data_IF_571351112456
#
_entry.id   IF_571351112456
#
_cell.length_a   1.000
_cell.length_b   1.000
_cell.length_c   1.000
_cell.angle_alpha   90.00
_cell.angle_beta   90.00
_cell.angle_gamma   90.00
#
_symmetry.space_group_name_H-M   'P 1'
#
loop_
_entity.id
_entity.type
_entity.pdbx_description
1 polymer ?
#
# COMPACT_ATOMS: atom_id res chain seq x y z
N UNK A 1 -52.24 -34.00 71.17
CA UNK A 1 -52.51 -32.70 70.97
C UNK A 1 -52.18 -31.27 69.73
N UNK A 2 -52.93 -30.41 69.46
CA UNK A 2 -53.04 -30.06 68.16
C UNK A 2 -52.24 -29.09 67.56
N UNK A 3 -51.32 -29.42 67.13
CA UNK A 3 -50.96 -28.11 66.07
C UNK A 3 -51.72 -28.00 64.44
N UNK A 4 -51.97 -26.96 64.34
CA UNK A 4 -52.85 -26.16 63.83
C UNK A 4 -52.19 -25.53 62.47
N UNK A 5 -51.92 -26.11 61.15
CA UNK A 5 -52.34 -25.98 59.95
C UNK A 5 -52.87 -24.54 59.74
N UNK A 6 -52.83 -23.59 58.51
CA UNK A 6 -53.46 -24.37 57.46
C UNK A 6 -53.08 -23.61 56.06
N UNK A 7 -53.32 -23.85 54.76
CA UNK A 7 -54.00 -23.60 53.51
C UNK A 7 -52.41 -23.76 52.78
N UNK A 8 -52.29 -24.39 52.09
CA UNK A 8 -52.02 -24.97 50.64
C UNK A 8 -52.79 -23.91 49.41
N UNK A 9 -51.98 -23.54 48.28
CA UNK A 9 -52.28 -24.96 47.22
C UNK A 9 -51.23 -24.41 45.91
N UNK A 10 -50.58 -25.78 45.45
CA UNK A 10 -49.74 -25.77 44.00
C UNK A 10 -50.70 -25.31 42.90
N UNK A 11 -49.95 -24.46 41.68
CA UNK A 11 -50.63 -24.54 40.55
C UNK A 11 -49.36 -25.60 39.94
N UNK A 12 -49.82 -26.64 38.96
CA UNK A 12 -49.38 -27.45 38.01
C UNK A 12 -48.64 -26.73 36.64
N UNK A 13 -47.91 -27.74 36.08
CA UNK A 13 -46.98 -26.99 35.31
C UNK A 13 -47.45 -26.74 34.26
N UNK A 14 -47.29 -25.98 33.13
CA UNK A 14 -48.43 -25.76 32.23
C UNK A 14 -47.33 -25.88 30.62
N UNK A 15 -47.56 -26.29 29.72
CA UNK A 15 -46.85 -26.94 28.96
C UNK A 15 -46.77 -25.59 27.36
N UNK A 16 -45.60 -25.75 27.07
CA UNK A 16 -45.25 -25.29 26.14
C UNK A 16 -44.69 -23.85 25.73
N UNK A 17 -43.71 -23.51 25.30
CA UNK A 17 -43.24 -22.41 24.46
C UNK A 17 -41.48 -22.68 23.61
N UNK A 18 -41.26 -23.67 22.83
CA UNK A 18 -40.35 -23.66 22.04
C UNK A 18 -39.46 -22.05 21.66
N UNK A 19 -38.51 -21.75 22.79
CA UNK A 19 -38.18 -20.59 21.93
C UNK A 19 -37.46 -20.42 20.64
N UNK A 20 -37.49 -19.73 19.58
CA UNK A 20 -37.53 -20.18 18.59
C UNK A 20 -36.17 -19.09 18.39
N UNK A 21 -34.89 -19.47 17.65
CA UNK A 21 -33.85 -18.96 17.50
C UNK A 21 -33.69 -17.30 16.64
N UNK A 22 -33.64 -16.53 17.26
CA UNK A 22 -34.12 -15.36 16.23
C UNK A 22 -32.78 -15.58 15.31
N UNK A 23 -33.32 -15.81 13.47
CA UNK A 23 -32.64 -16.00 12.65
C UNK A 23 -31.59 -14.56 12.36
N UNK A 24 -30.58 -14.95 12.36
CA UNK A 24 -28.98 -13.62 12.65
C UNK A 24 -29.44 -13.82 10.78
N UNK A 25 -30.14 -12.77 10.42
CA UNK A 25 -30.53 -12.24 8.52
C UNK A 25 -28.78 -12.07 7.89
N UNK A 26 -28.01 -13.17 7.75
CA UNK A 26 -26.80 -12.74 6.95
C UNK A 26 -27.39 -12.10 5.50
N UNK A 27 -27.16 -10.18 5.65
CA UNK A 27 -27.12 -10.40 4.29
C UNK A 27 -26.10 -10.68 3.56
N UNK A 28 -26.42 -11.60 2.49
CA UNK A 28 -25.89 -11.96 1.24
C UNK A 28 -26.24 -10.88 0.44
N UNK A 29 -24.64 -9.94 0.13
CA UNK A 29 -24.77 -9.27 -1.10
C UNK A 29 -24.64 -9.96 -2.35
N UNK A 30 -25.54 -9.97 -2.99
CA UNK A 30 -25.98 -10.62 -4.19
C UNK A 30 -25.24 -9.71 -5.38
N UNK A 31 -25.23 -8.57 -4.92
CA UNK A 31 -23.92 -7.72 -5.95
C UNK A 31 -22.58 -8.00 -5.94
N UNK A 32 -22.06 -8.50 -7.06
CA UNK A 32 -20.50 -8.36 -7.10
C UNK A 32 -19.82 -7.80 -6.47
N UNK A 33 -19.29 -7.58 -5.02
CA UNK A 33 -18.51 -6.76 -4.87
C UNK A 33 -17.50 -6.39 -5.67
N UNK A 34 -17.29 -5.32 -6.34
CA UNK A 34 -16.23 -5.14 -7.13
C UNK A 34 -14.75 -5.77 -7.01
N UNK A 35 -14.55 -6.41 -7.43
CA UNK A 35 -13.53 -6.69 -7.14
C UNK A 35 -12.36 -5.85 -7.51
N UNK A 36 -11.68 -5.44 -6.61
CA UNK A 36 -10.81 -4.42 -6.22
C UNK A 36 -9.40 -4.62 -7.01
N UNK A 37 -9.50 -5.97 -6.60
CA UNK A 37 -7.62 -6.47 -7.43
C UNK A 37 -8.53 -7.67 -8.51
N UNK A 38 -8.21 -7.56 -8.98
CA UNK A 38 -7.93 -8.28 -10.56
C UNK A 38 -7.64 -9.41 -10.29
N UNK A 39 -7.88 -10.55 -10.49
CA UNK A 39 -7.69 -11.98 -9.90
C UNK A 39 -6.22 -12.49 -10.45
N UNK A 40 -5.99 -11.37 -11.82
CA UNK A 40 -4.57 -11.85 -11.92
C UNK A 40 -3.35 -10.85 -10.97
N UNK A 41 -4.01 -10.13 -10.30
CA UNK A 41 -3.22 -9.15 -9.23
C UNK A 41 -2.61 -10.00 -7.83
N UNK A 42 -3.74 -10.78 -7.52
CA UNK A 42 -3.49 -12.21 -6.65
C UNK A 42 -3.00 -12.96 -7.47
N UNK A 43 -2.86 -13.70 -8.38
CA UNK A 43 -1.74 -14.49 -8.95
C UNK A 43 -0.38 -14.17 -9.01
N UNK A 44 -0.21 -12.92 -9.08
CA UNK A 44 1.05 -12.02 -9.66
C UNK A 44 2.05 -11.89 -8.20
N UNK A 45 1.13 -12.21 -7.39
CA UNK A 45 1.65 -13.06 -6.07
C UNK A 45 2.59 -13.76 -5.59
N UNK A 46 2.14 -14.92 -6.35
CA UNK A 46 2.23 -16.38 -6.33
C UNK A 46 3.62 -16.38 -7.25
N UNK A 47 3.56 -16.10 -8.67
CA UNK A 47 4.85 -16.36 -9.11
C UNK A 47 5.65 -15.59 -9.05
N UNK A 48 7.01 -15.95 -8.19
CA UNK A 48 8.31 -15.38 -7.84
C UNK A 48 8.10 -13.46 -7.80
N UNK A 49 7.90 -12.51 -6.47
CA UNK A 49 7.66 -11.26 -6.95
C UNK A 49 8.58 -10.40 -7.23
N UNK A 50 8.86 -10.09 -8.05
CA UNK A 50 9.91 -8.80 -8.01
C UNK A 50 9.45 -7.79 -7.26
N UNK A 51 10.27 -7.39 -5.77
CA UNK A 51 10.03 -6.11 -4.50
C UNK A 51 10.75 -6.24 -3.80
N UNK A 52 10.91 -6.11 -3.01
CA UNK A 52 12.78 -5.69 -2.15
C UNK A 52 13.19 -6.84 -1.73
N UNK A 53 14.72 -6.76 -1.52
CA UNK A 53 15.04 -8.05 -1.46
C UNK A 53 16.17 -7.78 0.02
N UNK A 54 16.24 -9.12 0.52
CA UNK A 54 17.37 -9.23 1.76
C UNK A 54 18.63 -8.47 0.81
N UNK A 55 18.98 -9.21 0.14
CA UNK A 55 20.38 -8.69 -0.35
C UNK A 55 20.62 -7.89 -1.38
N UNK A 56 19.64 -7.00 -1.74
CA UNK A 56 20.04 -5.34 -2.33
C UNK A 56 20.43 -4.42 -1.29
N UNK A 57 21.60 -3.91 -2.12
CA UNK A 57 21.90 -2.45 -1.51
C UNK A 57 20.93 -1.43 -1.37
N UNK A 58 21.22 -0.16 -1.26
CA UNK A 58 20.03 0.55 -1.19
C UNK A 58 19.79 1.62 -3.07
N UNK A 59 21.31 1.30 -3.41
CA UNK A 59 21.51 1.43 -5.03
C UNK A 59 20.50 0.52 -5.97
N UNK A 60 20.73 -0.45 -5.72
CA UNK A 60 19.94 -1.53 -6.53
C UNK A 60 18.52 -1.66 -6.39
N UNK A 61 18.01 -1.42 -4.76
CA UNK A 61 16.54 -1.62 -4.59
C UNK A 61 16.06 0.18 -5.45
N UNK A 62 16.91 0.91 -5.52
CA UNK A 62 16.36 2.35 -6.53
C UNK A 62 16.69 1.97 -7.57
N UNK A 63 17.65 1.35 -8.34
CA UNK A 63 17.85 0.75 -9.83
C UNK A 63 16.73 -0.14 -10.20
N UNK A 64 16.25 -1.31 -9.09
CA UNK A 64 14.96 -2.03 -9.38
C UNK A 64 13.82 -1.65 -9.80
N UNK A 65 13.40 -0.60 -9.29
CA UNK A 65 12.20 0.12 -8.76
C UNK A 65 12.30 1.52 -10.32
N UNK A 66 13.05 1.47 -10.99
CA UNK A 66 13.49 2.66 -11.76
C UNK A 66 13.00 1.98 -13.07
N UNK A 67 13.96 0.52 -13.07
CA UNK A 67 13.88 -0.36 -14.02
C UNK A 67 12.44 -0.89 -14.66
N UNK A 68 11.91 -1.41 -13.61
CA UNK A 68 10.34 -1.65 -13.63
C UNK A 68 9.42 -0.16 -13.94
N UNK A 69 9.79 1.00 -13.21
CA UNK A 69 9.26 2.22 -14.30
C UNK A 69 9.54 2.23 -15.82
N UNK A 70 10.86 2.52 -16.39
CA UNK A 70 11.36 2.50 -17.70
C UNK A 70 10.42 1.38 -18.02
N UNK A 71 9.77 0.14 -18.03
CA UNK A 71 9.07 -0.76 -18.47
C UNK A 71 7.61 -1.06 -17.62
N UNK A 72 6.95 0.37 -17.39
CA UNK A 72 6.16 0.20 -16.70
C UNK A 72 4.98 -0.78 -17.05
N UNK A 73 4.48 -1.22 -17.98
CA UNK A 73 3.16 -2.09 -18.73
C UNK A 73 4.19 -3.82 -18.83
N UNK A 74 5.21 -3.95 -18.27
CA UNK A 74 5.38 -5.50 -18.91
C UNK A 74 5.96 -6.33 -17.74
N UNK A 75 5.21 -7.39 -17.67
CA UNK A 75 4.28 -8.14 -18.65
C UNK A 75 2.71 -8.05 -18.43
N UNK A 76 2.56 -7.08 -17.19
CA UNK A 76 0.90 -6.11 -17.88
C UNK A 76 1.15 -4.43 -17.70
N UNK A 77 -0.24 -4.27 -17.78
CA UNK A 77 -0.88 -2.69 -17.31
C UNK A 77 0.06 -2.11 -15.78
N UNK A 78 0.68 -1.27 -15.71
CA UNK A 78 0.99 -0.79 -14.44
C UNK A 78 1.69 -1.44 -13.39
N UNK A 79 2.82 -2.80 -14.04
CA UNK A 79 3.70 -3.32 -13.37
C UNK A 79 4.51 -2.53 -12.85
N UNK A 80 5.06 -1.83 -13.32
CA UNK A 80 5.92 -0.91 -12.60
C UNK A 80 5.44 -0.07 -11.24
N UNK A 81 4.73 0.38 -11.24
CA UNK A 81 3.63 0.78 -10.64
C UNK A 81 3.27 -0.29 -8.86
N UNK A 82 3.18 -1.63 -9.71
CA UNK A 82 3.11 -2.33 -8.49
C UNK A 82 4.23 -3.01 -7.55
N UNK A 83 5.24 -2.66 -8.45
CA UNK A 83 6.58 -2.86 -8.15
C UNK A 83 7.07 -1.88 -7.20
N UNK A 84 6.81 -0.57 -7.36
CA UNK A 84 6.85 0.74 -6.52
C UNK A 84 6.25 0.34 -5.08
N UNK A 85 4.63 0.03 -5.45
CA UNK A 85 4.44 -0.46 -4.22
C UNK A 85 4.44 -1.27 -3.08
N UNK A 86 5.31 -2.63 -3.47
CA UNK A 86 5.44 -3.67 -2.82
C UNK A 86 6.36 -3.35 -2.30
N UNK A 87 7.78 -2.19 -2.80
CA UNK A 87 8.75 -1.62 -2.18
C UNK A 87 8.50 0.01 -0.88
N UNK A 88 7.21 0.27 -1.06
CA UNK A 88 6.44 1.26 -0.35
C UNK A 88 6.47 0.63 1.19
N UNK A 89 7.44 1.37 1.91
CA UNK A 89 8.05 1.25 3.25
C UNK A 89 6.55 1.59 4.49
N UNK A 90 5.84 2.06 3.89
CA UNK A 90 4.34 2.88 4.57
C UNK A 90 3.27 1.82 5.36
N UNK A 91 2.53 1.94 6.36
CA UNK A 91 1.97 1.32 6.60
C UNK A 91 0.38 1.26 6.13
N UNK A 92 0.10 0.23 5.17
CA UNK A 92 -1.31 0.18 4.28
C UNK A 92 -2.73 0.65 5.06
N UNK A 93 -2.59 0.86 6.59
CA UNK A 93 -3.80 1.34 7.46
C UNK A 93 -3.37 2.74 7.92
N UNK A 94 -2.15 3.44 7.46
CA UNK A 94 -2.19 4.47 7.82
C UNK A 94 -1.84 5.64 7.21
N UNK A 95 -2.06 7.09 7.34
CA UNK A 95 -1.61 7.79 6.00
C UNK A 95 0.07 8.53 5.60
N UNK A 96 0.45 7.93 4.88
CA UNK A 96 2.12 8.46 4.53
C UNK A 96 2.36 9.45 3.57
N UNK A 97 3.24 10.19 3.86
CA UNK A 97 3.65 11.02 3.46
C UNK A 97 5.00 10.88 2.04
N UNK A 98 4.37 9.66 1.27
CA UNK A 98 5.54 9.04 0.05
C UNK A 98 5.24 10.22 -0.54
N UNK A 99 4.87 10.68 -0.92
CA UNK A 99 4.59 11.52 -1.98
C UNK A 99 4.47 12.73 -2.02
N UNK A 100 5.13 13.21 -0.85
CA UNK A 100 5.20 14.62 -0.12
C UNK A 100 3.85 14.83 1.37
N UNK A 101 2.67 15.05 0.67
CA UNK A 101 1.47 15.34 1.66
C UNK A 101 0.84 14.04 1.76
N UNK A 102 0.42 14.26 3.42
CA UNK A 102 -0.77 12.97 3.65
C UNK A 102 -1.46 12.19 2.50
N UNK A 103 -1.46 11.29 2.07
CA UNK A 103 -2.42 10.30 1.37
C UNK A 103 -2.69 8.84 2.40
N UNK A 104 -3.55 8.93 2.52
CA UNK A 104 -4.08 6.80 2.81
C UNK A 104 -4.00 6.33 1.03
N UNK A 105 -2.87 5.92 1.09
CA UNK A 105 -2.24 5.22 0.07
C UNK A 105 -1.94 3.10 0.46
N UNK A 106 -2.87 2.70 1.65
CA UNK A 106 -2.70 1.36 1.30
C UNK A 106 -4.07 1.03 0.33
N UNK A 107 -4.99 1.66 -0.34
CA UNK A 107 -5.35 1.45 -1.40
C UNK A 107 -4.50 0.95 -2.74
N UNK A 108 -4.53 0.56 -3.63
CA UNK A 108 -3.16 0.07 -4.52
C UNK A 108 -4.05 1.38 -5.43
N UNK A 109 -5.28 1.39 -5.90
CA UNK A 109 -5.67 2.40 -6.94
C UNK A 109 -5.26 4.01 -6.77
N UNK A 110 -5.18 4.33 -5.12
CA UNK A 110 -4.88 5.58 -5.30
C UNK A 110 -3.33 6.21 -5.22
N UNK A 111 -3.17 4.83 -5.14
CA UNK A 111 -1.42 5.18 -5.20
C UNK A 111 -0.92 4.93 -7.00
N UNK A 112 -1.80 4.01 -7.59
CA UNK A 112 -1.55 4.04 -9.01
C UNK A 112 -2.09 5.52 -9.51
N UNK A 113 -3.41 5.95 -9.26
CA UNK A 113 -3.28 7.18 -9.94
C UNK A 113 -2.53 8.83 -9.78
N UNK A 114 -1.70 8.47 -8.72
CA UNK A 114 -0.74 9.33 -8.25
C UNK A 114 0.43 9.10 -8.51
N UNK A 115 0.94 8.15 -9.54
CA UNK A 115 1.93 8.02 -10.65
C UNK A 115 1.24 8.42 -12.26
N UNK A 116 0.19 8.61 -12.46
CA UNK A 116 -0.70 9.17 -13.67
C UNK A 116 -1.02 10.45 -13.41
N UNK A 117 -0.57 11.11 -12.13
CA UNK A 117 -0.74 12.89 -12.28
C UNK A 117 0.54 13.01 -12.99
N UNK A 118 0.10 14.28 -13.31
CA UNK A 118 1.32 15.16 -14.47
C UNK A 118 2.25 15.36 -13.46
N UNK A 119 2.44 15.56 -12.46
CA UNK A 119 3.62 15.45 -11.57
C UNK A 119 4.52 14.47 -11.68
N UNK A 120 4.00 13.15 -11.49
CA UNK A 120 4.85 11.67 -11.85
C UNK A 120 5.05 10.85 -13.02
N UNK A 121 4.08 11.19 -14.11
CA UNK A 121 3.45 10.98 -14.84
C UNK A 121 5.43 10.32 -15.93
N UNK A 122 6.44 11.54 -15.81
CA UNK A 122 7.13 11.12 -17.11
C UNK A 122 8.10 10.23 -16.24
N UNK A 123 7.92 9.72 -15.40
CA UNK A 123 8.30 8.48 -14.44
C UNK A 123 8.13 7.18 -15.28
N UNK A 124 6.96 6.73 -15.41
CA UNK A 124 6.12 6.41 -16.49
C UNK A 124 6.47 5.66 -17.93
N UNK A 125 7.21 4.72 -18.28
CA UNK A 125 7.61 4.03 -19.64
C UNK A 125 8.51 5.72 -20.00
N UNK A 126 9.63 6.09 -19.29
CA UNK A 126 10.70 6.75 -19.31
C UNK A 126 11.69 6.13 -20.55
N UNK A 127 12.23 6.99 -21.15
CA UNK A 127 13.44 6.78 -21.65
C UNK A 127 14.84 6.35 -21.07
N UNK A 128 14.71 7.55 -20.59
CA UNK A 128 16.30 7.33 -19.41
C UNK A 128 16.56 7.76 -18.33
N UNK A 129 16.93 7.40 -17.93
CA UNK A 129 17.48 8.30 -16.56
C UNK A 129 18.37 7.90 -15.73
N UNK A 130 19.41 9.36 -15.36
CA UNK A 130 20.53 9.20 -15.07
C UNK A 130 21.01 9.95 -13.34
N UNK A 131 21.54 9.31 -12.38
CA UNK A 131 21.66 9.38 -11.23
C UNK A 131 22.27 10.63 -11.03
N UNK A 132 21.81 11.52 -10.58
CA UNK A 132 22.22 12.95 -10.06
C UNK A 132 23.17 12.97 -8.71
N UNK A 133 22.42 12.02 -7.82
CA UNK A 133 23.15 12.42 -6.40
C UNK A 133 22.70 11.04 -5.49
N UNK A 134 23.98 10.47 -4.65
CA UNK A 134 23.61 9.49 -3.89
C UNK A 134 24.44 9.94 -2.95
N UNK A 135 23.21 9.50 -1.51
CA UNK A 135 23.88 10.23 -0.04
C UNK A 135 23.60 9.56 1.31
N UNK A 136 24.12 8.52 1.82
CA UNK A 136 23.87 8.10 2.91
C UNK A 136 23.63 9.14 4.35
N UNK A 137 22.28 9.35 4.56
CA UNK A 137 22.01 10.01 5.87
C UNK A 137 22.17 10.17 7.07
N UNK A 138 22.14 8.20 7.18
CA UNK A 138 22.17 7.57 8.44
C UNK A 138 22.81 6.00 8.06
N UNK A 139 22.85 5.02 8.70
CA UNK A 139 23.49 3.93 8.40
C UNK A 139 21.86 3.39 8.11
N UNK A 140 21.04 3.39 8.04
CA UNK A 140 19.73 2.92 7.88
C UNK A 140 18.74 3.72 6.98
N UNK A 141 19.49 5.12 6.69
CA UNK A 141 18.65 5.75 5.58
C UNK A 141 19.56 6.17 4.37
N UNK A 142 18.84 6.03 2.77
CA UNK A 142 19.97 6.46 2.23
C UNK A 142 18.60 7.47 0.71
N UNK A 143 19.57 8.75 0.38
CA UNK A 143 18.73 9.21 -0.65
C UNK A 143 19.25 9.08 -1.83
N UNK A 144 18.37 8.89 -3.14
CA UNK A 144 19.21 9.14 -4.31
C UNK A 144 18.36 10.31 -4.96
N UNK A 145 19.30 11.04 -5.84
CA UNK A 145 18.45 12.20 -6.53
C UNK A 145 18.51 11.49 -8.26
N UNK A 146 17.48 11.37 -8.44
CA UNK A 146 17.59 10.88 -10.35
C UNK A 146 16.90 11.48 -10.87
N UNK A 147 17.78 12.33 -12.18
CA UNK A 147 16.93 13.01 -13.50
C UNK A 147 16.31 12.07 -14.32
N UNK A 148 15.06 11.99 -14.83
CA UNK A 148 14.22 10.97 -15.54
C UNK A 148 13.87 11.90 -16.90
N UNK A 149 14.58 11.65 -17.97
CA UNK A 149 13.74 11.68 -19.43
C UNK A 149 12.95 11.17 -20.19
N UNK A 150 11.90 11.64 -20.40
CA UNK A 150 10.61 11.43 -21.14
C UNK A 150 10.97 11.03 -22.67
N UNK A 151 10.03 10.75 -23.11
CA UNK A 151 9.81 10.67 -24.84
C UNK A 151 9.66 12.03 -25.16
N UNK A 152 8.66 12.33 -24.99
CA UNK A 152 8.55 14.46 -25.44
C UNK A 152 9.76 15.35 -25.17
N UNK A 153 10.02 15.77 -26.48
CA UNK A 153 11.14 16.62 -25.90
C UNK A 153 11.14 17.89 -25.06
N UNK A 154 11.58 18.16 -23.97
CA UNK A 154 11.70 18.70 -22.47
C UNK A 154 11.58 18.28 -21.38
N UNK A 155 10.31 16.38 -21.85
CA UNK A 155 10.08 16.18 -20.54
C UNK A 155 11.04 15.78 -19.94
N UNK A 156 11.46 16.38 -18.87
CA UNK A 156 12.62 16.42 -18.25
C UNK A 156 12.47 16.74 -16.64
N UNK A 157 12.44 15.41 -15.35
CA UNK A 157 11.88 15.97 -13.98
C UNK A 157 13.17 15.44 -13.62
N UNK A 158 13.17 15.78 -12.12
CA UNK A 158 14.04 15.25 -11.08
C UNK A 158 13.52 14.78 -9.89
N UNK A 159 13.29 13.69 -9.17
CA UNK A 159 12.84 12.65 -8.41
C UNK A 159 13.84 12.59 -7.36
N UNK A 160 13.35 12.61 -6.35
CA UNK A 160 14.71 12.25 -4.91
C UNK A 160 13.71 10.86 -4.07
N UNK A 161 14.32 9.86 -4.24
CA UNK A 161 14.30 8.30 -3.74
C UNK A 161 14.78 8.50 -1.82
N UNK A 162 13.99 8.59 -1.11
CA UNK A 162 14.40 8.36 0.28
C UNK A 162 13.98 6.86 0.62
N UNK A 163 15.22 6.08 0.89
CA UNK A 163 15.02 4.92 0.98
C UNK A 163 15.87 4.40 2.56
N UNK A 164 14.94 3.54 3.24
CA UNK A 164 15.08 2.80 4.47
C UNK A 164 15.16 1.96 4.87
N UNK A 165 16.46 1.45 5.86
CA UNK A 165 16.75 -0.15 5.88
C UNK A 165 15.76 -0.64 7.32
N UNK A 166 14.75 -1.64 6.88
CA UNK A 166 13.94 -2.03 8.38
C UNK A 166 15.01 -2.39 9.16
N UNK A 167 14.76 -2.30 10.20
CA UNK A 167 15.42 -3.12 11.63
C UNK A 167 13.98 -3.69 12.69
N UNK A 168 14.27 -5.27 12.39
CA UNK A 168 13.16 -5.94 13.50
C UNK A 168 12.10 -6.38 12.26
N UNK A 169 11.13 -7.18 13.03
CA UNK A 169 10.02 -7.84 12.37
C UNK A 169 9.96 -8.24 10.89
N UNK A 170 9.61 -8.84 10.24
CA UNK A 170 9.33 -9.87 9.02
C UNK A 170 10.36 -8.94 7.86
N UNK A 171 10.24 -7.77 7.68
CA UNK A 171 11.12 -6.56 6.99
C UNK A 171 12.05 -6.60 7.19
N UNK A 172 12.81 -7.29 8.31
CA UNK A 172 14.45 -6.56 9.12
C UNK A 172 15.65 -6.98 7.89
N UNK A 173 16.15 -5.81 7.62
CA UNK A 173 17.46 -5.66 7.03
C UNK A 173 17.16 -5.83 5.15
N UNK A 174 15.84 -5.23 5.20
CA UNK A 174 14.94 -4.70 3.60
C UNK A 174 14.78 -3.50 3.49
N UNK A 175 15.60 -3.07 2.39
CA UNK A 175 15.54 -1.59 1.51
C UNK A 175 14.11 -1.02 1.70
N UNK A 176 13.13 -0.62 1.79
CA UNK A 176 12.06 0.14 1.48
C UNK A 176 12.28 1.23 1.12
N UNK A 177 11.36 2.37 0.22
CA UNK A 177 11.13 3.41 -0.37
C UNK A 177 10.10 4.37 1.16
N UNK A 178 10.61 5.22 1.64
CA UNK A 178 10.01 6.35 2.48
C UNK A 178 8.94 6.99 1.79
N UNK A 179 9.98 7.57 1.04
CA UNK A 179 9.47 9.15 0.19
C UNK A 179 9.96 8.76 -1.34
N UNK A 180 9.00 9.27 -2.48
CA UNK A 180 9.45 9.55 -3.68
C UNK A 180 9.20 10.91 -3.80
N UNK A 181 9.75 11.68 -4.25
CA UNK A 181 9.29 13.65 -4.21
C UNK A 181 9.64 14.16 -5.34
N UNK A 182 9.00 14.69 -5.91
CA UNK A 182 9.52 15.85 -7.03
C UNK A 182 10.27 16.86 -6.45
N UNK A 183 11.50 16.99 -7.08
CA UNK A 183 12.25 17.76 -6.45
C UNK A 183 12.15 19.40 -6.28
N UNK A 184 10.75 19.94 -7.51
CA UNK A 184 10.06 21.12 -7.50
C UNK A 184 9.28 21.32 -6.22
N UNK A 185 8.78 19.94 -5.44
CA UNK A 185 8.20 20.22 -3.85
C UNK A 185 8.80 20.51 -2.86
N UNK A 186 10.04 20.16 -3.10
CA UNK A 186 10.88 20.74 -1.91
C UNK A 186 10.86 22.18 -1.85
N UNK A 187 10.82 22.39 -2.68
CA UNK A 187 11.15 24.10 -2.72
C UNK A 187 9.16 24.23 -2.53
N UNK A 188 8.66 23.99 -2.48
CA UNK A 188 6.98 24.40 -2.44
C UNK A 188 6.43 24.09 -1.11
N UNK A 189 6.90 24.26 -0.03
CA UNK A 189 6.48 24.00 1.08
C UNK A 189 5.07 24.81 1.22
N UNK A 190 4.07 24.81 0.80
CA UNK A 190 2.74 25.01 1.04
C UNK A 190 2.17 25.54 -0.45
N UNK A 191 1.36 24.53 -0.74
CA UNK A 191 -0.06 24.56 -1.46
C UNK A 191 -1.21 23.42 -0.88
N UNK A 192 -1.51 23.59 0.32
CA UNK A 192 -2.70 23.07 0.82
C UNK A 192 -4.08 23.19 -0.27
N UNK A 193 -4.63 21.73 -0.33
CA UNK A 193 -5.53 21.51 -1.09
C UNK A 193 -6.67 21.96 0.09
#
# INVERSE_FOLDING_TARGET
MAISSPVYPFPKPVVGFRAKPYARFRASSTSPTPDFFSSEWLESRKKRPFGPKLDFSAEEAVQCQLDALKYNDQPRQDYGIEVMYRFAGFDPFERSTYFGPFFDLGQFERFRRLFHHSTYRVLLCHKEHKILSSLWVKEDQFKQRVLVQGWRPEEEETFQFTMIQRIGGCWDGYWLTESLLHDRDVFLGGVAY
#
